data_IF_588440125921
#
_entry.id   IF_588440125921
#
_cell.length_a   1.000
_cell.length_b   1.000
_cell.length_c   1.000
_cell.angle_alpha   90.00
_cell.angle_beta   90.00
_cell.angle_gamma   90.00
#
_symmetry.space_group_name_H-M   'P 1'
#
loop_
_entity.id
_entity.type
_entity.pdbx_description
1 polymer ?
#
# COMPACT_ATOMS: atom_id res chain seq x y z
N UNK A 1 -15.94 -8.09 12.73
CA UNK A 1 -15.27 -7.13 12.00
C UNK A 1 -15.33 -7.89 10.26
N UNK A 2 -15.71 -6.82 9.23
CA UNK A 2 -16.19 -7.13 8.36
C UNK A 2 -14.47 -6.32 7.36
N UNK A 3 -13.99 -7.56 6.78
CA UNK A 3 -13.21 -6.90 6.12
C UNK A 3 -13.46 -5.98 4.82
N UNK A 4 -13.12 -5.18 4.29
CA UNK A 4 -13.37 -4.45 3.32
C UNK A 4 -12.80 -5.39 1.62
N UNK A 5 -13.14 -5.40 0.32
CA UNK A 5 -12.80 -6.18 -0.44
C UNK A 5 -11.70 -4.92 -1.18
N UNK A 6 -11.71 -3.81 -0.88
CA UNK A 6 -10.91 -2.54 -1.54
C UNK A 6 -10.43 -1.36 -0.81
N UNK A 7 -9.61 -1.37 -0.83
CA UNK A 7 -8.95 -0.26 0.21
C UNK A 7 -8.14 1.18 -0.72
N UNK A 8 -8.31 2.40 -0.58
CA UNK A 8 -7.81 3.44 -1.07
C UNK A 8 -6.87 3.93 -0.12
N UNK A 9 -5.70 4.13 -0.49
CA UNK A 9 -4.49 5.22 0.72
C UNK A 9 -4.39 6.43 -0.45
N UNK A 10 -4.83 7.35 -0.26
CA UNK A 10 -4.45 8.98 -0.76
C UNK A 10 -3.62 9.25 -0.41
N UNK A 11 -2.80 10.23 -0.32
CA UNK A 11 -1.97 11.29 -0.12
C UNK A 11 -0.64 11.70 -0.59
N UNK A 12 0.19 12.77 -0.52
CA UNK A 12 1.68 12.90 -0.85
C UNK A 12 2.49 11.86 -0.84
N UNK A 13 3.42 11.88 -1.85
CA UNK A 13 4.29 11.09 -1.94
C UNK A 13 5.67 11.13 -0.60
N UNK A 14 6.14 10.09 -0.18
CA UNK A 14 6.94 9.77 0.52
C UNK A 14 5.90 9.26 2.33
N UNK A 15 4.48 9.22 2.35
CA UNK A 15 4.11 9.50 3.35
C UNK A 15 3.38 8.11 3.80
N UNK A 16 4.04 6.75 3.63
CA UNK A 16 3.91 5.31 3.70
C UNK A 16 3.00 4.69 3.32
N UNK A 17 2.17 5.24 2.91
CA UNK A 17 1.25 4.44 1.62
C UNK A 17 1.51 3.00 1.05
N UNK A 18 2.43 3.00 0.08
CA UNK A 18 2.83 1.35 -0.13
C UNK A 18 3.66 0.63 1.18
N UNK A 19 4.10 1.25 2.05
CA UNK A 19 4.77 0.54 3.45
C UNK A 19 3.47 -0.10 4.23
N UNK A 20 2.52 1.13 4.43
CA UNK A 20 0.96 0.45 5.08
C UNK A 20 0.60 -0.47 4.47
N UNK A 21 0.38 -0.57 3.00
CA UNK A 21 0.04 -1.78 2.42
C UNK A 21 0.37 -2.82 2.67
N UNK A 22 1.48 -3.32 2.69
CA UNK A 22 2.67 -4.23 2.75
C UNK A 22 1.95 -4.76 4.16
N UNK A 23 2.02 -3.99 5.06
CA UNK A 23 1.97 -4.01 6.73
C UNK A 23 0.38 -4.76 6.58
N UNK A 24 -0.27 -4.31 6.35
CA UNK A 24 -2.03 -4.69 5.79
C UNK A 24 -1.96 -6.32 5.19
N UNK A 25 -1.16 -5.79 4.19
CA UNK A 25 -0.86 -7.67 3.67
C UNK A 25 -0.50 -8.59 4.41
N UNK A 26 0.25 -8.25 5.47
CA UNK A 26 0.97 -9.01 6.48
C UNK A 26 0.00 -9.48 7.18
N UNK A 27 -0.44 -8.35 8.05
CA UNK A 27 -1.68 -8.99 9.27
C UNK A 27 -2.55 -9.28 8.45
N UNK A 28 -3.05 -9.42 7.04
CA UNK A 28 -3.95 -10.55 6.84
C UNK A 28 -3.29 -11.86 6.59
N UNK A 29 -2.15 -11.88 6.08
CA UNK A 29 -1.85 -13.48 5.46
C UNK A 29 -0.55 -14.13 6.67
N UNK A 30 -0.47 -13.25 7.79
CA UNK A 30 0.48 -13.65 9.54
C UNK A 30 -0.77 -14.76 9.75
N UNK A 31 0.51 -15.60 10.29
CA UNK A 31 0.33 -17.41 10.80
C UNK A 31 -1.05 -17.00 11.84
N UNK A 32 -0.71 -16.11 12.86
CA UNK A 32 -1.10 -15.53 13.65
C UNK A 32 -2.77 -14.74 13.13
N UNK A 33 -2.78 -14.70 11.93
CA UNK A 33 -3.66 -13.02 11.35
C UNK A 33 -5.20 -14.09 11.31
N UNK A 34 -6.19 -13.26 10.98
CA UNK A 34 -5.91 -11.60 10.90
C UNK A 34 -5.46 -10.82 12.12
N UNK A 35 -4.69 -10.06 11.88
CA UNK A 35 -4.08 -9.51 13.44
C UNK A 35 -3.68 -7.93 13.44
N UNK A 36 -4.06 -7.30 14.59
CA UNK A 36 -3.01 -5.17 13.95
C UNK A 36 -1.46 -5.95 13.79
N UNK A 37 -0.74 -6.74 14.67
CA UNK A 37 0.29 -6.84 15.22
C UNK A 37 1.01 -8.06 13.89
N UNK A 38 1.35 -8.02 12.82
CA UNK A 38 2.21 -9.15 11.92
C UNK A 38 3.08 -9.21 12.76
N UNK A 39 3.75 -10.75 12.92
CA UNK A 39 4.62 -11.14 13.85
C UNK A 39 5.98 -11.20 12.96
N UNK A 40 6.21 -11.12 12.00
CA UNK A 40 7.80 -10.41 10.88
C UNK A 40 8.04 -11.98 11.13
N UNK A 41 7.98 -12.59 11.58
CA UNK A 41 9.22 -13.91 11.51
C UNK A 41 8.61 -15.12 11.15
N UNK A 42 7.21 -15.59 10.82
CA UNK A 42 6.63 -16.35 10.21
C UNK A 42 6.76 -16.56 8.44
N UNK A 43 6.59 -17.64 7.79
CA UNK A 43 7.23 -17.62 6.51
C UNK A 43 6.02 -16.62 5.54
N UNK A 44 5.08 -16.40 5.58
CA UNK A 44 4.23 -15.53 5.04
C UNK A 44 4.09 -14.15 4.96
N UNK A 45 5.03 -13.38 6.09
CA UNK A 45 6.05 -12.26 6.53
C UNK A 45 6.81 -12.04 6.05
N UNK A 46 7.87 -13.36 6.06
CA UNK A 46 9.10 -12.99 5.72
C UNK A 46 9.19 -12.48 4.09
N UNK A 47 8.26 -13.57 3.59
CA UNK A 47 8.11 -13.54 1.87
C UNK A 47 7.66 -12.65 1.46
N UNK A 48 6.33 -11.49 1.93
CA UNK A 48 6.04 -10.05 1.90
C UNK A 48 6.84 -9.20 2.14
N UNK A 49 8.03 -8.95 2.98
CA UNK A 49 8.74 -8.67 3.04
C UNK A 49 10.05 -8.57 2.20
N UNK A 50 10.29 -9.53 1.85
CA UNK A 50 11.30 -10.10 0.67
C UNK A 50 10.80 -10.04 -0.47
N UNK A 51 9.43 -9.18 -1.10
CA UNK A 51 8.38 -9.10 -2.22
C UNK A 51 8.35 -10.52 -3.05
N UNK A 52 9.10 -11.59 -2.33
CA UNK A 52 8.46 -12.89 -3.17
C UNK A 52 7.57 -13.95 -2.68
N UNK A 53 6.02 -13.25 -2.26
CA UNK A 53 5.07 -13.92 -1.92
C UNK A 53 4.02 -14.22 -3.24
N UNK A 54 3.75 -14.74 -3.42
CA UNK A 54 2.70 -15.59 -4.61
C UNK A 54 1.36 -14.41 -4.44
N UNK A 55 1.38 -14.81 -2.98
CA UNK A 55 -0.04 -14.23 -2.61
C UNK A 55 -0.65 -12.75 -2.23
N UNK A 56 0.72 -11.85 -2.53
CA UNK A 56 0.87 -10.63 -2.49
C UNK A 56 1.38 -9.75 -3.36
N UNK A 57 0.96 -9.35 -4.68
CA UNK A 57 1.22 -9.00 -5.87
C UNK A 57 1.84 -7.04 -5.90
N UNK A 58 2.38 -6.89 -5.76
CA UNK A 58 2.67 -5.09 -6.19
C UNK A 58 2.45 -4.94 -7.86
N UNK A 59 2.11 -4.29 -8.06
CA UNK A 59 2.06 -3.62 -9.61
C UNK A 59 1.99 -1.91 -9.51
N UNK A 60 2.86 -1.67 -10.06
CA UNK A 60 2.93 0.22 -10.15
C UNK A 60 2.44 0.36 -11.55
N UNK A 61 1.49 1.30 -11.31
CA UNK A 61 0.51 1.83 -12.47
C UNK A 61 1.10 2.76 -13.45
N UNK A 62 2.37 2.89 -12.83
CA UNK A 62 3.36 3.91 -13.87
C UNK A 62 3.98 3.65 -14.67
N UNK A 63 4.47 2.22 -14.67
CA UNK A 63 4.85 0.95 -15.18
C UNK A 63 4.14 0.14 -16.15
N UNK A 64 3.06 0.22 -15.78
CA UNK A 64 2.04 -0.95 -16.39
C UNK A 64 0.39 -0.29 -16.64
N UNK A 65 0.40 0.77 -17.53
CA UNK A 65 -0.62 1.22 -17.51
C UNK A 65 -1.34 1.07 -18.55
N UNK A 66 -0.98 -0.43 -19.49
CA UNK A 66 -1.93 -0.85 -20.29
C UNK A 66 -3.34 -1.22 -19.90
N UNK A 67 -4.19 -1.90 -20.78
CA UNK A 67 -5.64 -2.70 -20.29
C UNK A 67 -5.17 -4.22 -20.11
N UNK A 68 -4.11 -4.43 -20.74
CA UNK A 68 -3.51 -6.38 -20.80
C UNK A 68 -3.43 -6.43 -19.71
N UNK A 69 -2.37 -5.58 -18.50
CA UNK A 69 -1.82 -6.32 -17.29
C UNK A 69 -3.19 -6.33 -16.69
N UNK A 70 -4.04 -5.31 -16.74
CA UNK A 70 -5.42 -5.29 -15.71
C UNK A 70 -6.05 -7.06 -16.30
N UNK A 71 -6.22 -6.84 -17.70
CA UNK A 71 -6.94 -8.01 -17.89
C UNK A 71 -6.22 -9.68 -17.12
N UNK A 72 -4.59 -9.38 -17.28
CA UNK A 72 -4.35 -10.81 -16.10
C UNK A 72 -4.08 -10.73 -15.08
N UNK A 73 -4.76 -9.48 -14.44
CA UNK A 73 -4.49 -9.17 -12.88
C UNK A 73 -6.28 -9.99 -13.00
N UNK A 74 -6.96 -9.68 -13.52
CA UNK A 74 -8.13 -10.43 -13.99
C UNK A 74 -8.63 -12.08 -13.68
N UNK A 75 -7.71 -12.26 -14.45
CA UNK A 75 -7.93 -13.90 -14.30
C UNK A 75 -6.99 -14.55 -13.43
N UNK A 76 -6.03 -13.39 -12.76
CA UNK A 76 -4.98 -14.21 -11.86
C UNK A 76 -6.12 -14.01 -10.58
N UNK A 77 -6.81 -13.11 -10.74
CA UNK A 77 -7.69 -12.70 -9.26
C UNK A 77 -8.37 -13.91 -8.68
N UNK A 78 -9.14 -14.85 -10.03
CA UNK A 78 -10.08 -15.86 -9.86
C UNK A 78 -9.62 -17.29 -9.27
N UNK A 79 -8.17 -17.31 -8.74
CA UNK A 79 -7.29 -18.29 -8.37
C UNK A 79 -7.33 -18.02 -6.75
N UNK A 80 -7.47 -19.33 -5.97
CA UNK A 80 -7.47 -19.31 -4.40
C UNK A 80 -5.64 -19.02 -4.17
N UNK A 81 -5.30 -18.15 -2.94
CA UNK A 81 -4.29 -17.98 -2.74
C UNK A 81 -3.52 -19.72 -2.50
N UNK A 82 -1.82 -19.37 -2.52
CA UNK A 82 -1.39 -20.71 -2.42
C UNK A 82 -0.89 -20.93 -0.62
N UNK A 83 -0.46 -19.71 -0.65
CA UNK A 83 0.33 -20.08 1.24
C UNK A 83 -0.81 -19.14 2.23
N UNK A 84 -1.29 -18.00 2.26
CA UNK A 84 -1.72 -17.26 2.37
C UNK A 84 -3.51 -17.37 2.80
N UNK A 85 -4.18 -16.48 3.33
CA UNK A 85 -5.63 -16.71 3.59
C UNK A 85 -6.20 -15.57 2.60
N UNK A 86 -5.46 -14.55 1.90
CA UNK A 86 -6.23 -13.34 1.27
C UNK A 86 -4.92 -13.35 0.20
N UNK A 87 -5.63 -13.33 -1.48
CA UNK A 87 -4.54 -12.97 -2.12
C UNK A 87 -4.63 -11.22 -2.44
N UNK A 88 -3.53 -10.70 -2.06
CA UNK A 88 -3.52 -8.98 -2.36
C UNK A 88 -3.06 -8.47 -3.04
N UNK A 89 -3.53 -7.63 -3.94
CA UNK A 89 -2.83 -6.71 -4.66
C UNK A 89 -3.12 -5.30 -4.40
N UNK A 90 -1.43 -4.80 -3.97
CA UNK A 90 -1.29 -3.38 -4.00
C UNK A 90 -0.92 -2.83 -5.82
N UNK A 91 -1.98 -1.64 -6.06
CA UNK A 91 -1.83 -0.87 -7.29
C UNK A 91 -1.17 -0.04 -6.81
N UNK A 92 0.00 0.36 -6.72
CA UNK A 92 0.74 2.07 -6.60
C UNK A 92 0.46 2.78 -7.81
N UNK A 93 0.06 4.15 -7.71
CA UNK A 93 -0.14 5.28 -8.28
C UNK A 93 -1.16 4.83 -9.47
N UNK A 94 -2.02 4.48 -8.45
CA UNK A 94 -3.26 3.81 -9.29
C UNK A 94 -4.27 4.50 -10.68
N UNK A 95 -3.84 6.14 -10.10
CA UNK A 95 -4.10 7.08 -11.12
C UNK A 95 -3.49 7.39 -12.47
N UNK A 96 -2.48 6.57 -12.39
CA UNK A 96 -1.41 6.58 -14.03
C UNK A 96 -2.26 5.35 -14.93
N UNK A 97 -3.07 4.42 -14.52
CA UNK A 97 -3.84 3.76 -15.36
C UNK A 97 -4.94 4.39 -16.31
N UNK A 98 -4.85 3.88 -17.93
CA UNK A 98 -5.91 4.16 -18.69
C UNK A 98 -7.52 3.97 -18.63
N UNK A 99 -7.50 5.02 -19.02
CA UNK A 99 -9.37 4.79 -19.18
C UNK A 99 -9.92 3.20 -18.94
N UNK A 100 -9.31 2.95 -20.18
CA UNK A 100 -9.54 1.24 -20.89
C UNK A 100 -9.43 0.34 -19.35
N UNK A 101 -8.11 0.65 -18.85
CA UNK A 101 -7.39 -0.56 -17.97
C UNK A 101 -8.61 -0.32 -16.65
N UNK A 102 -8.94 1.09 -16.29
CA UNK A 102 -9.65 1.41 -15.16
C UNK A 102 -11.49 0.47 -15.33
N UNK A 103 -11.81 0.66 -16.67
CA UNK A 103 -12.85 0.30 -16.99
C UNK A 103 -13.21 -1.25 -16.67
N UNK A 104 -11.94 -2.28 -17.17
CA UNK A 104 -11.88 -3.43 -16.84
C UNK A 104 -11.44 -3.66 -15.33
N UNK A 105 -10.63 -2.86 -14.59
CA UNK A 105 -10.29 -2.81 -13.25
C UNK A 105 -11.80 -2.74 -12.37
N UNK A 106 -12.92 -1.68 -12.84
CA UNK A 106 -14.30 -1.57 -12.08
C UNK A 106 -14.85 -2.90 -12.05
N UNK A 107 -15.02 -4.23 -13.46
CA UNK A 107 -15.56 -5.15 -13.38
C UNK A 107 -15.40 -6.05 -11.91
N UNK A 108 -14.02 -6.14 -11.95
CA UNK A 108 -13.30 -6.66 -10.63
C UNK A 108 -13.95 -6.39 -9.24
N UNK A 109 -13.79 -4.69 -9.24
CA UNK A 109 -14.38 -4.50 -7.31
C UNK A 109 -15.71 -4.99 -7.53
N UNK A 110 -16.99 -4.44 -8.55
CA UNK A 110 -17.75 -5.01 -8.31
C UNK A 110 -18.12 -6.15 -8.03
N UNK A 111 -17.73 -7.06 -8.88
CA UNK A 111 -17.39 -8.78 -8.29
C UNK A 111 -16.42 -9.16 -7.73
N UNK A 112 -15.50 -8.84 -6.25
CA UNK A 112 -14.42 -9.74 -6.16
C UNK A 112 -14.82 -11.00 -5.58
N UNK A 113 -13.70 -12.07 -5.82
CA UNK A 113 -14.05 -13.14 -4.92
C UNK A 113 -13.45 -12.73 -3.37
N UNK A 114 -14.20 -13.49 -2.83
CA UNK A 114 -14.09 -13.49 -1.29
C UNK A 114 -12.27 -13.22 -0.60
N UNK A 115 -11.27 -14.00 -1.53
CA UNK A 115 -10.28 -14.26 -1.29
C UNK A 115 -9.41 -13.17 -1.89
N UNK A 116 -10.12 -12.50 -2.13
CA UNK A 116 -9.29 -10.95 -3.03
C UNK A 116 -9.21 -9.43 -2.66
N UNK A 117 -8.13 -8.98 -2.18
CA UNK A 117 -8.16 -7.93 -1.49
C UNK A 117 -7.26 -6.93 -2.13
N UNK A 118 -7.96 -6.09 -2.47
CA UNK A 118 -7.09 -4.63 -3.60
C UNK A 118 -6.93 -3.81 -2.76
N UNK A 119 -5.62 -2.89 -2.90
CA UNK A 119 -4.97 -1.73 -2.04
C UNK A 119 -4.76 -1.31 -3.23
N UNK A 120 -5.33 0.40 -3.14
CA UNK A 120 -5.05 1.12 -4.29
C UNK A 120 -4.58 2.56 -2.87
N UNK A 121 -3.33 2.93 -4.02
CA UNK A 121 -2.37 3.63 -4.05
C UNK A 121 -2.26 4.87 -4.43
N UNK A 122 -2.58 6.25 -4.31
CA UNK A 122 -2.13 7.48 -5.35
C UNK A 122 -2.00 8.29 -4.66
N UNK A 123 -0.88 9.16 -4.96
CA UNK A 123 -1.03 11.00 -4.72
C UNK A 123 -2.16 11.68 -5.37
N UNK A 124 -2.73 11.07 -6.32
CA UNK A 124 -3.78 12.53 -6.77
C UNK A 124 -5.44 11.84 -6.84
N UNK A 125 -5.89 11.71 -5.68
CA UNK A 125 -6.90 11.13 -5.25
C UNK A 125 -8.21 11.97 -6.40
N UNK A 126 -8.09 12.59 -6.90
CA UNK A 126 -8.93 13.97 -7.68
C UNK A 126 -8.89 12.92 -9.18
N UNK A 127 -8.07 12.38 -9.64
CA UNK A 127 -7.95 11.81 -10.94
C UNK A 127 -8.47 10.51 -10.73
N UNK A 128 -9.33 10.03 -9.85
CA UNK A 128 -9.77 8.42 -9.77
C UNK A 128 -10.96 8.97 -9.89
N UNK A 129 -11.82 7.45 -10.78
CA UNK A 129 -13.17 7.81 -11.25
C UNK A 129 -13.94 7.41 -9.68
N UNK A 130 -15.17 8.27 -9.72
CA UNK A 130 -15.87 8.37 -8.49
C UNK A 130 -17.11 7.12 -8.26
N UNK A 131 -16.90 5.96 -9.36
CA UNK A 131 -17.13 4.91 -9.42
C UNK A 131 -16.57 3.78 -8.49
N UNK A 132 -15.17 3.72 -8.94
CA UNK A 132 -14.22 3.02 -7.84
C UNK A 132 -13.74 3.45 -6.62
N UNK A 133 -14.13 4.91 -6.14
CA UNK A 133 -14.41 5.65 -4.51
C UNK A 133 -15.25 5.21 -4.21
N UNK A 134 -15.96 5.11 -4.58
CA UNK A 134 -17.38 4.25 -4.06
C UNK A 134 -17.69 2.84 -3.30
N UNK A 135 -16.36 2.50 -4.25
CA UNK A 135 -16.40 0.88 -3.80
C UNK A 135 -15.13 0.80 -2.42
N UNK A 136 -14.47 1.53 -2.28
CA UNK A 136 -13.36 1.62 -1.23
C UNK A 136 -13.49 2.27 -0.29
N UNK A 137 -12.83 1.61 0.74
CA UNK A 137 -12.70 2.41 1.87
C UNK A 137 -11.35 3.49 1.75
N UNK A 138 -11.87 4.47 2.06
CA UNK A 138 -10.70 5.44 1.64
C UNK A 138 -10.04 6.01 3.13
N UNK A 139 -8.37 5.83 2.74
CA UNK A 139 -7.76 6.29 4.26
C UNK A 139 -6.83 7.29 3.53
N UNK A 140 -6.92 8.58 3.69
CA UNK A 140 -6.31 10.03 3.72
C UNK A 140 -4.92 10.31 4.22
N UNK A 141 -3.74 10.05 3.95
CA UNK A 141 -2.28 10.37 4.54
C UNK A 141 -2.02 11.43 4.28
N UNK A 142 -1.61 12.20 5.49
CA UNK A 142 -1.32 13.84 5.76
C UNK A 142 0.04 13.86 5.51
N UNK A 143 0.46 14.69 5.38
CA UNK A 143 2.09 15.17 5.62
C UNK A 143 2.00 15.05 7.25
N UNK A 144 3.48 14.47 7.16
CA UNK A 144 3.84 14.45 8.54
C UNK A 144 4.60 16.25 9.04
N UNK A 145 4.50 16.25 10.02
CA UNK A 145 4.96 17.56 10.52
C UNK A 145 6.21 17.35 10.83
N UNK A 146 7.12 18.68 10.89
CA UNK A 146 8.08 19.07 10.96
C UNK A 146 8.70 18.51 12.32
N UNK A 147 7.92 18.89 13.54
CA UNK A 147 8.13 18.70 14.66
C UNK A 147 8.59 17.09 14.89
N UNK A 148 7.35 16.28 14.45
CA UNK A 148 7.66 14.54 14.43
C UNK A 148 7.95 14.30 13.32
N UNK A 149 8.79 14.82 12.20
CA UNK A 149 10.11 14.77 11.58
C UNK A 149 10.80 14.31 12.33
N UNK A 150 11.22 16.12 13.30
CA UNK A 150 12.64 15.74 13.38
C UNK A 150 12.53 14.74 14.85
N UNK A 151 11.38 14.45 15.89
CA UNK A 151 11.29 13.65 16.81
C UNK A 151 12.11 12.39 16.19
N UNK A 152 11.27 11.82 15.13
CA UNK A 152 11.45 10.67 14.45
C UNK A 152 13.26 10.42 14.28
N UNK A 153 13.72 11.13 13.32
CA UNK A 153 14.82 11.34 13.13
C UNK A 153 16.19 11.28 14.17
N UNK A 154 15.52 12.28 15.30
CA UNK A 154 16.39 11.87 16.59
C UNK A 154 16.47 10.48 17.71
N UNK A 155 15.33 9.99 17.30
CA UNK A 155 15.19 8.97 17.63
C UNK A 155 16.03 7.70 16.94
N UNK A 156 15.89 7.21 15.51
CA UNK A 156 16.60 6.86 14.72
C UNK A 156 18.38 6.68 14.51
N UNK A 157 18.39 8.71 14.65
CA UNK A 157 19.91 8.70 14.83
C UNK A 157 20.95 8.08 16.23
N UNK A 158 19.83 8.55 17.30
CA UNK A 158 20.47 7.92 18.31
C UNK A 158 20.12 6.03 18.52
N UNK A 159 19.56 5.02 18.19
CA UNK A 159 19.64 4.36 17.61
C UNK A 159 20.88 3.33 17.12
N UNK A 160 20.83 4.27 16.06
CA UNK A 160 22.35 3.78 15.18
C UNK A 160 23.61 4.70 15.54
N UNK A 161 23.55 5.23 16.62
CA UNK A 161 24.67 5.73 16.92
C UNK A 161 25.30 6.91 16.53
N UNK A 162 24.17 7.49 15.77
CA UNK A 162 24.99 8.85 14.79
C UNK A 162 24.65 10.03 15.97
N UNK A 163 25.79 10.95 15.54
CA UNK A 163 25.78 12.09 16.21
C UNK A 163 25.14 12.98 15.10
N UNK A 164 24.15 13.84 15.97
CA UNK A 164 23.63 14.96 15.19
C UNK A 164 23.58 16.18 16.00
N UNK A 165 23.65 17.52 15.21
CA UNK A 165 23.05 18.79 15.87
C UNK A 165 21.77 19.14 15.64
N UNK A 166 20.54 19.59 16.90
CA UNK A 166 19.43 19.84 16.40
C UNK A 166 18.98 20.14 15.07
N UNK A 167 19.92 21.55 14.69
CA UNK A 167 19.68 22.25 13.52
C UNK A 167 19.55 21.84 11.94
N UNK A 168 20.79 20.84 12.38
CA UNK A 168 20.72 19.53 10.91
C UNK A 168 19.32 18.78 10.71
N UNK A 169 18.54 17.81 11.75
CA UNK A 169 17.31 17.72 12.01
C UNK A 169 16.42 18.18 11.22
N UNK A 170 16.15 19.98 11.66
CA UNK A 170 15.11 20.53 11.12
C UNK A 170 15.25 21.00 9.95
N UNK A 171 16.95 21.18 9.43
CA UNK A 171 16.78 21.64 8.05
C UNK A 171 16.46 19.74 6.96
N UNK A 172 16.90 19.14 7.47
CA UNK A 172 16.42 17.99 6.99
C UNK A 172 14.81 17.83 7.10
N UNK A 173 13.92 18.17 8.06
CA UNK A 173 12.60 17.91 8.32
C UNK A 173 11.85 18.68 7.04
N UNK A 174 12.42 20.26 6.90
CA UNK A 174 12.19 20.79 6.26
C UNK A 174 12.08 20.59 4.52
N UNK A 175 12.84 20.05 4.47
CA UNK A 175 13.59 19.71 2.90
C UNK A 175 12.57 18.49 2.65
N UNK A 176 12.49 17.35 3.73
CA UNK A 176 11.66 16.07 3.74
C UNK A 176 9.80 16.37 3.04
N UNK A 177 9.57 18.09 3.55
CA UNK A 177 8.30 18.54 2.98
C UNK A 177 7.10 17.43 3.63
N UNK A 178 7.23 16.98 4.35
CA UNK A 178 6.29 15.90 5.30
C UNK A 178 6.15 14.42 4.60
N UNK A 179 7.37 13.94 4.12
CA UNK A 179 7.38 12.49 3.38
C UNK A 179 8.85 12.11 4.37
N UNK A 180 8.46 10.95 4.25
CA UNK A 180 9.55 9.77 5.33
C UNK A 180 10.64 8.95 4.38
N UNK A 181 10.59 9.28 3.14
CA UNK A 181 11.64 8.91 2.27
C UNK A 181 12.49 10.14 1.81
#
# INVERSE_FOLDING_TARGET
DRLSHAYLFSGPRGTGKTSTAKILAKSLNCINGPTPEPCNVCANCERINNGSSMDVLEIDAASNRGIDEIRELREAVKFAPVDGRYKVYIIDEVHMLSASAFNAFLKTLEEPPHHAIFILATTEKHKILPTILSRCQIYDFNRITVEDTVEHLSYVARQEGVHFEPEALNVIALKADGGMR
#
